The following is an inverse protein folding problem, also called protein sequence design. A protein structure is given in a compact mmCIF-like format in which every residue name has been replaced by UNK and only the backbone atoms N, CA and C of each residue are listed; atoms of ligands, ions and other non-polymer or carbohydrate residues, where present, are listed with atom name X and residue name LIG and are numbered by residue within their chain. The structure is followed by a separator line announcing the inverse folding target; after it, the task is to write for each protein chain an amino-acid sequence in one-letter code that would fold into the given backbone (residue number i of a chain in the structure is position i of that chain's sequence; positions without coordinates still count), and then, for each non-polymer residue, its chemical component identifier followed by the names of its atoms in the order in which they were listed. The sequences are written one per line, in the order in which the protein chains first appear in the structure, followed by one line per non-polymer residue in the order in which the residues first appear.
data_IF_355611552837
#
_entry.id   IF_355611552837
#
_cell.length_a   1.000
_cell.length_b   1.000
_cell.length_c   1.000
_cell.angle_alpha   90.00
_cell.angle_beta   90.00
_cell.angle_gamma   90.00
#
_symmetry.space_group_name_H-M   'P 1'
#
loop_
_entity.id
_entity.type
_entity.pdbx_description
1 polymer ?
#
# COMPACT_ATOMS: atom_id res chain seq x y z
N UNK A 1 -11.61 -26.30 -9.55
CA UNK A 1 -11.14 -26.54 -10.71
C UNK A 1 -9.63 -25.65 -10.38
N UNK A 2 -8.81 -26.72 -10.44
CA UNK A 2 -7.43 -26.25 -10.46
C UNK A 2 -6.78 -25.85 -11.54
N UNK A 3 -5.62 -24.90 -11.71
CA UNK A 3 -4.87 -23.98 -12.24
C UNK A 3 -4.00 -24.52 -12.37
N UNK A 4 -3.17 -24.76 -13.61
CA UNK A 4 -1.77 -24.58 -13.81
C UNK A 4 -0.80 -23.81 -13.44
N UNK A 5 0.44 -24.12 -12.63
CA UNK A 5 1.13 -23.20 -12.30
C UNK A 5 1.86 -22.15 -12.84
N UNK A 6 2.02 -22.31 -14.87
CA UNK A 6 2.02 -21.25 -15.01
C UNK A 6 1.03 -20.27 -15.38
N UNK A 7 -0.01 -20.80 -15.13
CA UNK A 7 -1.27 -19.55 -14.93
C UNK A 7 -1.37 -19.06 -13.16
N UNK A 8 -0.80 -19.70 -12.52
CA UNK A 8 -0.68 -19.16 -11.60
C UNK A 8 0.13 -17.63 -11.50
N UNK A 9 1.30 -17.78 -12.04
CA UNK A 9 2.14 -17.00 -12.11
C UNK A 9 1.71 -15.48 -13.04
N UNK A 10 1.00 -16.55 -13.87
CA UNK A 10 0.22 -15.07 -15.02
C UNK A 10 -0.95 -14.05 -13.96
N UNK A 11 -1.46 -14.72 -12.68
CA UNK A 11 -2.09 -13.78 -12.26
C UNK A 11 -1.57 -12.58 -11.90
N UNK A 12 -2.03 -11.18 -12.04
CA UNK A 12 -1.54 -9.99 -11.92
C UNK A 12 -1.67 -10.40 -10.17
N UNK A 13 -0.82 -9.85 -9.72
CA UNK A 13 -0.28 -9.39 -8.61
C UNK A 13 -1.10 -8.32 -8.07
N UNK A 14 -2.23 -8.58 -7.59
CA UNK A 14 -3.62 -7.33 -7.22
C UNK A 14 -2.94 -6.23 -6.42
N UNK A 15 -3.24 -4.87 -6.81
CA UNK A 15 -2.54 -3.57 -6.47
C UNK A 15 -2.96 -4.17 -4.83
N UNK A 16 -1.60 -3.27 -4.36
CA UNK A 16 -1.85 -3.48 -2.57
C UNK A 16 -2.62 -2.75 -1.90
N UNK A 17 -4.06 -3.73 -1.73
CA UNK A 17 -5.04 -3.02 -1.45
C UNK A 17 -6.63 -3.59 -1.30
N UNK A 18 -7.48 -3.23 -1.24
CA UNK A 18 -8.99 -3.60 -1.57
C UNK A 18 -9.15 -2.86 -2.81
N UNK A 19 -10.11 -4.09 -3.71
CA UNK A 19 -9.92 -3.61 -5.13
C UNK A 19 -11.09 -3.10 -4.71
N UNK A 20 -11.56 -1.61 -5.90
CA UNK A 20 -12.03 -1.04 -6.28
C UNK A 20 -13.72 -1.39 -6.18
N UNK A 21 -14.30 -1.30 -5.45
CA UNK A 21 -16.09 -1.65 -5.31
C UNK A 21 -16.48 -2.45 -4.92
N UNK A 22 -15.41 -3.01 -3.62
CA UNK A 22 -15.50 -4.15 -2.81
C UNK A 22 -15.69 -3.31 -1.13
N UNK A 23 -16.68 -3.80 -0.53
CA UNK A 23 -16.57 -3.00 0.63
C UNK A 23 -15.53 -2.63 1.73
N UNK A 24 -14.49 -2.85 1.37
CA UNK A 24 -12.82 -2.94 2.02
C UNK A 24 -12.66 -1.58 1.61
N UNK A 25 -12.58 -1.33 -0.28
CA UNK A 25 -11.95 -0.52 -0.35
C UNK A 25 -12.78 0.93 0.19
N UNK A 26 -14.31 0.64 -0.29
CA UNK A 26 -15.27 1.84 0.37
C UNK A 26 -14.97 2.42 1.16
N UNK A 27 -14.77 1.26 2.61
CA UNK A 27 -14.69 1.53 3.75
C UNK A 27 -12.88 2.27 3.92
N UNK A 28 -12.20 1.70 3.54
CA UNK A 28 -10.67 2.47 3.37
C UNK A 28 -10.58 3.95 3.38
N UNK A 29 -11.10 3.99 2.06
CA UNK A 29 -11.05 5.15 0.92
C UNK A 29 -12.32 5.89 1.70
N UNK A 30 -12.85 6.12 2.85
CA UNK A 30 -13.73 6.93 3.57
C UNK A 30 -12.85 7.45 4.35
N UNK A 31 -12.10 6.09 5.28
CA UNK A 31 -10.97 6.87 6.34
C UNK A 31 -10.07 6.98 5.88
N UNK A 32 -9.54 7.05 4.51
CA UNK A 32 -8.39 7.89 4.16
C UNK A 32 -8.57 9.00 3.80
N UNK A 33 -10.14 9.36 2.90
CA UNK A 33 -10.27 10.70 3.03
C UNK A 33 -10.69 12.11 4.26
N UNK A 34 -10.66 10.94 6.03
CA UNK A 34 -10.98 11.81 6.75
C UNK A 34 -9.68 11.08 7.92
N UNK A 35 -8.62 11.28 7.53
CA UNK A 35 -7.43 10.92 8.16
C UNK A 35 -6.85 11.16 9.56
N UNK A 36 -7.49 12.15 9.55
CA UNK A 36 -7.33 13.24 11.05
C UNK A 36 -8.28 12.54 12.12
N UNK A 37 -9.28 11.67 11.60
CA UNK A 37 -10.40 11.57 12.69
C UNK A 37 -10.24 9.87 12.97
N UNK A 38 -11.47 9.92 14.03
CA UNK A 38 -11.44 8.40 14.37
C UNK A 38 -13.43 8.35 14.35
N UNK A 39 -13.87 7.03 14.05
CA UNK A 39 -15.47 6.96 13.83
C UNK A 39 -15.69 5.48 14.14
N UNK A 40 -17.16 5.95 14.92
CA UNK A 40 -17.60 4.50 15.24
C UNK A 40 -18.15 3.50 14.10
N UNK A 41 -18.57 2.35 14.33
CA UNK A 41 -18.76 1.42 13.51
C UNK A 41 -20.27 2.39 12.92
N UNK A 42 -21.04 2.47 13.70
CA UNK A 42 -22.44 3.50 12.79
C UNK A 42 -21.94 4.54 12.35
N UNK A 43 -21.13 5.14 12.69
CA UNK A 43 -20.48 6.40 11.77
C UNK A 43 -20.31 5.61 10.27
N UNK A 44 -19.67 4.49 10.38
CA UNK A 44 -18.87 4.26 9.16
C UNK A 44 -20.26 3.49 8.62
N UNK A 45 -20.78 2.76 9.16
CA UNK A 45 -22.49 2.33 8.40
C UNK A 45 -22.93 3.57 8.14
N UNK A 46 -23.46 4.35 8.19
CA UNK A 46 -23.96 5.62 7.61
C UNK A 46 -23.44 6.42 6.57
N UNK A 47 -21.52 6.89 7.09
CA UNK A 47 -21.61 7.36 5.74
C UNK A 47 -21.06 6.49 4.37
N UNK A 48 -20.73 4.90 4.58
CA UNK A 48 -20.82 4.49 3.80
C UNK A 48 -21.93 3.79 2.99
N UNK A 49 -22.96 3.93 3.49
CA UNK A 49 -24.20 3.09 3.42
C UNK A 49 -23.84 1.25 2.95
N UNK A 50 -23.12 0.55 3.49
CA UNK A 50 -22.94 -0.41 3.83
C UNK A 50 -23.21 -1.10 5.00
N UNK A 51 -23.58 -2.02 4.73
CA UNK A 51 -24.95 -2.93 6.09
C UNK A 51 -24.03 -3.29 7.79
N UNK A 52 -24.26 -2.96 8.75
CA UNK A 52 -23.24 -3.26 9.80
C UNK A 52 -22.99 -4.55 9.78
N UNK A 53 -23.66 -5.87 9.13
CA UNK A 53 -23.31 -6.99 9.03
C UNK A 53 -22.05 -7.39 8.12
N UNK A 54 -21.53 -6.51 7.05
CA UNK A 54 -20.57 -6.42 6.10
C UNK A 54 -19.23 -5.40 7.14
N UNK A 55 -19.99 -4.11 7.64
CA UNK A 55 -18.60 -3.24 8.05
C UNK A 55 -17.98 -3.77 9.24
N UNK A 56 -18.21 -4.76 10.12
CA UNK A 56 -17.51 -5.19 11.08
C UNK A 56 -16.85 -6.33 11.13
N UNK A 57 -17.11 -7.20 10.15
CA UNK A 57 -16.22 -7.99 9.79
C UNK A 57 -14.92 -7.22 8.80
N UNK A 58 -15.38 -6.31 7.83
CA UNK A 58 -14.66 -5.71 7.01
C UNK A 58 -13.62 -4.89 7.91
N UNK A 59 -13.89 -3.90 8.75
CA UNK A 59 -12.98 -3.14 9.60
C UNK A 59 -11.95 -4.22 10.40
N UNK A 60 -12.66 -5.67 10.65
CA UNK A 60 -11.48 -6.64 11.53
C UNK A 60 -10.71 -6.95 10.62
N UNK A 61 -10.90 -7.24 8.91
CA UNK A 61 -9.81 -7.59 8.23
C UNK A 61 -9.09 -6.82 8.05
N UNK A 62 -9.80 -5.38 7.92
CA UNK A 62 -8.08 -4.29 7.31
C UNK A 62 -7.58 -4.21 8.27
N UNK A 63 -7.90 -3.93 9.92
CA UNK A 63 -7.04 -3.89 11.04
C UNK A 63 -5.94 -5.02 11.17
N UNK A 64 -6.57 -6.35 10.71
CA UNK A 64 -5.32 -7.46 10.51
C UNK A 64 -4.20 -7.29 9.39
N UNK A 65 -4.99 -6.71 8.81
CA UNK A 65 -3.82 -6.22 7.31
C UNK A 65 -3.19 -4.71 7.99
N UNK A 66 -3.50 -4.44 9.08
CA UNK A 66 -2.29 -3.10 9.17
C UNK A 66 -2.79 -1.84 9.31
N UNK A 67 -3.85 -1.78 7.95
CA UNK A 67 -4.88 -0.71 7.21
C UNK A 67 -5.18 0.42 7.96
N UNK A 68 -6.09 -0.44 9.45
CA UNK A 68 -6.93 0.47 10.29
C UNK A 68 -6.22 0.34 11.77
N UNK A 69 -6.77 1.31 12.57
CA UNK A 69 -6.60 1.00 13.90
C UNK A 69 -7.68 1.04 14.88
N UNK A 70 -7.54 0.44 15.65
CA UNK A 70 -8.55 0.29 16.76
C UNK A 70 -8.66 0.86 18.18
N UNK A 71 -9.50 1.25 18.75
CA UNK A 71 -9.32 1.59 20.35
C UNK A 71 -10.44 2.15 20.74
N UNK A 72 -11.26 1.46 21.34
CA UNK A 72 -12.55 1.12 22.47
C UNK A 72 -13.20 0.77 21.35
N UNK A 73 -14.27 2.31 20.85
CA UNK A 73 -14.97 1.45 19.75
C UNK A 73 -14.81 2.64 18.61
N UNK A 74 -13.78 3.56 18.20
CA UNK A 74 -13.70 3.82 17.66
C UNK A 74 -12.53 3.26 16.11
N UNK A 75 -12.81 3.63 15.44
CA UNK A 75 -11.51 3.03 13.74
C UNK A 75 -11.13 4.17 13.63
N UNK A 76 -9.71 4.71 12.90
CA UNK A 76 -9.13 5.09 11.81
C UNK A 76 -8.41 4.61 10.77
N UNK A 77 -8.26 5.23 9.60
CA UNK A 77 -6.73 4.66 8.96
C UNK A 77 -5.86 4.56 9.96
N UNK A 78 -4.30 3.80 9.36
CA UNK A 78 -3.38 3.60 10.28
C UNK A 78 -2.67 4.59 9.32
N UNK A 79 -1.61 5.53 10.87
CA UNK A 79 -0.79 5.93 10.48
C UNK A 79 0.74 6.03 9.53
N UNK A 80 0.85 4.81 10.16
CA UNK A 80 2.00 3.46 9.81
C UNK A 80 1.82 3.14 7.71
N UNK A 81 0.49 2.64 7.95
CA UNK A 81 0.02 2.12 6.81
C UNK A 81 0.35 3.37 5.61
N UNK A 82 -0.13 4.68 5.82
CA UNK A 82 -0.22 5.49 4.91
C UNK A 82 1.36 6.42 5.12
N UNK A 83 2.18 5.78 6.22
CA UNK A 83 3.33 6.32 5.65
C UNK A 83 4.61 5.01 5.17
N UNK A 84 3.95 4.16 5.04
CA UNK A 84 4.17 2.68 3.96
C UNK A 84 4.20 3.42 2.50
N UNK A 85 3.01 3.61 2.22
CA UNK A 85 2.31 3.96 1.01
C UNK A 85 2.72 4.81 0.60
N UNK A 86 3.24 6.23 1.04
CA UNK A 86 4.39 7.59 1.33
C UNK A 86 5.38 6.89 1.00
N UNK A 87 5.93 6.45 1.16
CA UNK A 87 7.19 5.80 1.10
C UNK A 87 7.49 4.76 -0.77
N UNK A 88 6.78 4.53 -0.63
CA UNK A 88 6.79 4.03 -1.49
C UNK A 88 6.35 4.34 -3.03
N UNK A 89 5.31 4.95 -2.79
CA UNK A 89 5.39 6.39 -4.10
C UNK A 89 6.37 7.25 -4.05
N UNK A 90 6.85 7.41 -3.42
CA UNK A 90 7.71 8.30 -3.57
C UNK A 90 9.02 7.78 -4.04
N UNK A 91 9.72 6.57 -3.92
CA UNK A 91 10.39 5.83 -4.20
C UNK A 91 9.99 4.95 -5.61
N UNK A 92 8.82 5.34 -6.08
CA UNK A 92 8.47 5.25 -7.52
C UNK A 92 8.55 6.11 -8.10
N UNK A 93 8.17 7.38 -7.52
CA UNK A 93 8.42 8.66 -8.16
C UNK A 93 9.98 9.10 -8.94
N UNK A 94 10.99 8.58 -7.60
CA UNK A 94 12.27 8.89 -7.60
C UNK A 94 12.58 7.68 -8.97
N UNK A 95 12.32 6.40 -8.48
CA UNK A 95 12.58 5.34 -9.95
C UNK A 95 12.37 5.70 -11.42
N UNK A 96 11.03 6.37 -11.25
CA UNK A 96 10.37 6.90 -12.57
C UNK A 96 11.27 7.84 -13.30
N UNK A 97 11.96 8.78 -12.52
CA UNK A 97 12.38 10.32 -13.07
C UNK A 97 13.73 9.65 -13.15
N UNK A 98 14.21 8.51 -13.01
CA UNK A 98 15.64 7.88 -13.56
C UNK A 98 15.36 7.16 -14.63
N UNK A 99 14.55 6.41 -15.20
CA UNK A 99 14.72 5.51 -15.68
C UNK A 99 15.16 6.24 -17.28
N UNK A 100 14.72 7.50 -17.73
CA UNK A 100 14.46 8.18 -18.56
C UNK A 100 16.24 8.32 -19.15
N UNK A 101 16.76 8.43 -18.32
CA UNK A 101 18.50 9.17 -17.64
C UNK A 101 19.30 7.83 -18.19
N UNK A 102 20.33 7.51 -19.34
CA UNK A 102 20.77 6.33 -18.95
C UNK A 102 21.95 6.79 -17.82
N UNK A 103 22.53 5.88 -17.39
CA UNK A 103 23.73 5.61 -16.26
C UNK A 103 24.83 6.29 -17.29
N UNK A 104 25.27 7.34 -16.46
CA UNK A 104 26.73 7.92 -16.57
C UNK A 104 27.86 7.18 -16.66
N UNK A 105 28.54 5.98 -16.92
CA UNK A 105 29.27 5.05 -16.74
C UNK A 105 30.46 6.07 -17.11
N UNK A 106 30.90 6.75 -18.36
CA UNK A 106 32.14 7.04 -18.26
C UNK A 106 32.13 8.52 -17.15
N UNK A 107 31.05 8.91 -16.59
CA UNK A 107 31.74 9.97 -15.46
C UNK A 107 31.87 9.11 -14.22
N UNK A 108 30.95 8.24 -13.75
CA UNK A 108 30.98 7.37 -12.94
C UNK A 108 33.19 6.73 -12.49
N UNK A 109 32.62 5.90 -14.34
CA UNK A 109 34.25 5.25 -14.16
C UNK A 109 35.49 6.44 -13.71
N UNK A 110 35.58 7.64 -14.61
CA UNK A 110 36.58 8.26 -13.94
C UNK A 110 36.54 8.50 -11.69
N UNK A 111 35.67 8.04 -11.35
CA UNK A 111 36.16 8.07 -10.03
C UNK A 111 35.87 6.66 -9.07
N UNK A 112 35.60 5.76 -9.92
CA UNK A 112 35.48 3.95 -9.94
C UNK A 112 37.18 4.03 -9.54
N UNK A 113 37.27 3.30 -7.87
CA UNK A 113 38.48 2.70 -7.38
C UNK A 113 38.49 1.38 -8.40
N UNK A 114 39.95 1.15 -8.78
CA UNK A 114 39.96 -0.51 -9.41
C UNK A 114 40.68 -1.08 -7.74
N UNK A 115 39.77 -2.33 -8.00
CA UNK A 115 40.00 -3.39 -6.45
C UNK A 115 41.19 -4.28 -7.53
N UNK A 116 42.08 -3.92 -8.08
CA UNK A 116 42.96 -4.66 -8.66
C UNK A 116 44.19 -3.52 -8.18
N UNK A 117 44.10 -2.40 -7.92
CA UNK A 117 45.40 -1.64 -7.32
C UNK A 117 45.40 -1.88 -5.85
N UNK A 118 44.81 -2.14 -5.31
CA UNK A 118 44.83 -2.62 -3.71
C UNK A 118 44.78 -3.44 -3.30
N UNK A 119 45.43 -4.69 -4.32
CA UNK A 119 46.02 -6.09 -3.10
C UNK A 119 47.64 -5.55 -3.27
N UNK A 120 48.07 -4.92 -2.14
CA UNK A 120 48.97 -5.44 -1.81
C UNK A 120 49.12 -6.70 -1.16
#
# INVERSE_FOLDING_TARGET
MPISADRFESIPETEDGPTPGTNAHEVLSFLEAHSAEAFTQSEIVEATGISEGSVGPTLTRLRDEGRVDHKGIYWRVSDHARSLDAAAAHADDVAASHEEEPFAYDEWQEHAVDPRDDRE
#
